data_IF_432101268044
#
_entry.id   IF_432101268044
#
_cell.length_a   1.000
_cell.length_b   1.000
_cell.length_c   1.000
_cell.angle_alpha   90.00
_cell.angle_beta   90.00
_cell.angle_gamma   90.00
#
_symmetry.space_group_name_H-M   'P 1'
#
loop_
_entity.id
_entity.type
_entity.pdbx_description
1 polymer ?
#
# COMPACT_ATOMS: atom_id res chain seq x y z
N UNK A 1 -16.70 -26.82 -19.49
CA UNK A 1 -17.26 -26.77 -18.23
C UNK A 1 -17.32 -25.29 -18.32
N UNK A 2 -17.99 -24.78 -17.20
CA UNK A 2 -18.61 -22.90 -17.48
C UNK A 2 -17.19 -22.46 -16.34
N UNK A 3 -16.71 -21.79 -17.09
CA UNK A 3 -15.74 -21.31 -16.39
C UNK A 3 -15.99 -20.06 -15.36
N UNK A 4 -15.30 -20.06 -14.14
CA UNK A 4 -15.60 -19.55 -12.94
C UNK A 4 -15.59 -17.56 -13.64
N UNK A 5 -16.30 -16.91 -12.95
CA UNK A 5 -16.47 -15.70 -12.80
C UNK A 5 -16.35 -14.89 -11.83
N UNK A 6 -14.80 -14.22 -11.69
CA UNK A 6 -14.19 -13.01 -10.55
C UNK A 6 -14.47 -11.97 -11.07
N UNK A 7 -14.95 -11.15 -9.42
CA UNK A 7 -14.79 -9.83 -9.50
C UNK A 7 -13.53 -9.29 -8.93
N UNK A 8 -12.54 -8.36 -9.27
CA UNK A 8 -11.86 -7.81 -8.41
C UNK A 8 -12.19 -6.53 -8.46
N UNK A 9 -12.15 -5.95 -7.03
CA UNK A 9 -12.47 -4.59 -6.93
C UNK A 9 -11.60 -3.40 -6.59
N UNK A 10 -11.05 -2.17 -7.06
CA UNK A 10 -9.91 -1.52 -6.85
C UNK A 10 -10.24 -0.31 -6.57
N UNK A 11 -9.80 0.67 -6.02
CA UNK A 11 -9.77 1.67 -5.86
C UNK A 11 -9.01 2.96 -5.49
N UNK A 12 -7.32 2.23 -5.39
CA UNK A 12 -5.94 3.16 -5.23
C UNK A 12 -5.00 2.51 -5.19
N UNK A 13 -4.09 3.16 -6.10
CA UNK A 13 -2.37 2.50 -6.89
C UNK A 13 -2.21 1.15 -6.06
N UNK A 14 -1.98 1.60 -4.34
CA UNK A 14 -1.38 0.30 -4.17
C UNK A 14 -2.20 -0.55 -3.90
N UNK A 15 -3.48 -1.05 -3.94
CA UNK A 15 -4.20 -1.97 -4.41
C UNK A 15 -3.63 -2.61 -6.30
N UNK A 16 -3.77 -1.46 -6.72
CA UNK A 16 -3.68 -2.16 -8.03
C UNK A 16 -1.95 -2.56 -8.61
N UNK A 17 -1.16 -2.00 -7.62
CA UNK A 17 0.16 -2.77 -7.77
C UNK A 17 0.31 -3.74 -7.11
N UNK A 18 -0.08 -4.19 -5.95
CA UNK A 18 0.03 -5.30 -5.04
C UNK A 18 -1.07 -6.67 -5.80
N UNK A 19 -2.53 -6.01 -6.46
CA UNK A 19 -2.91 -7.07 -7.12
C UNK A 19 -2.55 -7.66 -8.75
N UNK A 20 -1.33 -6.86 -8.68
CA UNK A 20 -1.13 -6.84 -10.68
C UNK A 20 -1.19 -8.75 -11.03
N UNK A 21 -0.13 -9.38 -10.41
CA UNK A 21 0.44 -10.59 -10.54
C UNK A 21 -0.82 -11.55 -10.59
N UNK A 22 -1.87 -11.19 -9.36
CA UNK A 22 -2.99 -11.97 -9.21
C UNK A 22 -4.44 -12.05 -10.33
N UNK A 23 -4.50 -10.50 -10.68
CA UNK A 23 -5.31 -10.19 -11.57
C UNK A 23 -4.61 -10.67 -13.04
N UNK A 24 -3.26 -10.11 -13.35
CA UNK A 24 -2.78 -11.36 -14.60
C UNK A 24 -2.91 -13.09 -14.78
N UNK A 25 -2.82 -13.82 -13.65
CA UNK A 25 -3.78 -14.80 -13.27
C UNK A 25 -5.22 -15.13 -13.15
N UNK A 26 -5.93 -14.80 -13.07
CA UNK A 26 -7.42 -14.27 -12.87
C UNK A 26 -7.74 -14.70 -14.62
N UNK A 27 -6.98 -13.49 -15.15
CA UNK A 27 -7.27 -13.05 -16.45
C UNK A 27 -6.84 -14.13 -17.77
N UNK A 28 -6.28 -15.07 -17.15
CA UNK A 28 -5.84 -15.96 -17.48
C UNK A 28 -6.84 -16.99 -17.54
N UNK A 29 -7.15 -18.00 -16.27
CA UNK A 29 -7.86 -19.12 -15.66
C UNK A 29 -9.26 -18.92 -15.53
N UNK A 30 -9.52 -17.67 -15.15
CA UNK A 30 -11.48 -17.01 -14.92
C UNK A 30 -11.82 -15.97 -15.88
N UNK A 31 -13.34 -15.90 -16.03
CA UNK A 31 -13.65 -14.92 -16.64
C UNK A 31 -13.56 -13.70 -15.77
N UNK A 32 -12.48 -13.40 -15.35
CA UNK A 32 -12.24 -12.03 -14.64
C UNK A 32 -12.97 -10.88 -15.28
N UNK A 33 -13.25 -10.06 -14.20
CA UNK A 33 -14.08 -8.98 -14.50
C UNK A 33 -12.91 -7.71 -13.31
N UNK A 34 -12.98 -6.52 -13.98
CA UNK A 34 -11.87 -6.03 -12.59
C UNK A 34 -13.28 -4.71 -12.89
N UNK A 35 -12.95 -3.74 -11.35
CA UNK A 35 -14.29 -2.95 -11.15
C UNK A 35 -12.97 -1.84 -10.47
N UNK A 36 -13.12 -0.55 -10.72
CA UNK A 36 -12.53 0.51 -9.98
C UNK A 36 -13.10 1.33 -9.98
N UNK A 37 -12.93 1.78 -8.52
CA UNK A 37 -14.23 2.58 -7.80
C UNK A 37 -14.01 4.01 -8.06
N UNK A 38 -12.86 4.67 -9.05
CA UNK A 38 -12.50 5.64 -9.34
C UNK A 38 -12.59 6.92 -7.71
N UNK A 39 -11.97 6.68 -6.97
CA UNK A 39 -11.96 7.43 -5.60
C UNK A 39 -10.36 8.26 -5.69
N UNK A 40 -9.36 8.27 -6.32
CA UNK A 40 -8.92 9.41 -7.02
C UNK A 40 -9.14 10.19 -8.62
N UNK A 41 -9.37 11.66 -8.47
CA UNK A 41 -9.21 12.34 -9.26
C UNK A 41 -8.58 11.89 -11.01
N UNK A 42 -7.35 11.65 -10.60
CA UNK A 42 -6.24 11.36 -11.42
C UNK A 42 -6.31 9.81 -12.20
N UNK A 43 -7.22 10.19 -13.16
CA UNK A 43 -7.20 8.78 -13.83
C UNK A 43 -5.77 8.91 -15.02
N UNK A 44 -5.13 10.15 -15.10
CA UNK A 44 -3.97 9.92 -15.67
C UNK A 44 -3.14 9.28 -14.75
N UNK A 45 -2.79 9.92 -13.59
CA UNK A 45 -1.91 9.16 -12.53
C UNK A 45 -2.08 7.60 -12.45
N UNK A 46 -3.68 6.75 -12.68
CA UNK A 46 -3.38 5.25 -12.78
C UNK A 46 -3.27 5.03 -13.77
N UNK A 47 -3.71 5.61 -14.82
CA UNK A 47 -3.04 4.91 -16.22
C UNK A 47 -1.23 4.62 -16.48
N UNK A 48 -0.76 5.09 -15.84
CA UNK A 48 0.43 5.32 -15.94
C UNK A 48 0.75 3.09 -15.34
N UNK A 49 0.26 3.74 -14.03
CA UNK A 49 -0.20 2.09 -13.60
C UNK A 49 -0.40 0.77 -14.07
N UNK A 50 -1.53 1.00 -14.81
CA UNK A 50 -1.76 -0.41 -15.72
C UNK A 50 -0.75 -0.93 -16.82
N UNK A 51 -0.04 0.47 -17.28
CA UNK A 51 0.81 0.32 -18.57
C UNK A 51 1.57 -0.24 -18.00
N UNK A 52 2.62 0.52 -16.86
CA UNK A 52 3.80 0.31 -16.21
C UNK A 52 3.70 -1.86 -15.72
N UNK A 53 2.61 -2.13 -15.43
CA UNK A 53 2.48 -3.50 -14.87
C UNK A 53 1.22 -4.46 -15.84
N UNK A 54 1.90 -3.88 -16.83
CA UNK A 54 0.85 -4.68 -18.09
C UNK A 54 -0.04 -5.18 -17.38
N UNK A 55 -1.06 -4.28 -17.19
CA UNK A 55 -2.47 -4.52 -16.93
C UNK A 55 -3.30 -4.37 -18.04
N UNK A 56 -4.72 -4.98 -18.12
CA UNK A 56 -5.80 -4.61 -19.17
C UNK A 56 -5.97 -3.18 -18.20
N UNK A 57 -7.49 -2.36 -19.13
CA UNK A 57 -7.83 -1.02 -18.56
C UNK A 57 -9.11 -2.07 -17.78
N UNK A 58 -9.83 -1.68 -16.28
CA UNK A 58 -10.85 -2.42 -15.58
C UNK A 58 -11.94 -1.85 -16.60
N UNK A 59 -12.99 -3.08 -16.62
CA UNK A 59 -14.13 -3.54 -17.18
C UNK A 59 -14.98 -2.24 -16.53
N UNK A 60 -14.97 -1.82 -15.24
CA UNK A 60 -15.85 -1.02 -15.09
C UNK A 60 -14.81 0.49 -14.81
N UNK A 61 -15.72 1.61 -14.63
CA UNK A 61 -14.91 2.55 -13.91
C UNK A 61 -16.13 3.40 -13.27
N UNK A 62 -16.32 3.19 -11.83
CA UNK A 62 -17.51 3.77 -11.18
C UNK A 62 -17.73 4.94 -11.09
N UNK A 63 -16.40 5.72 -10.92
CA UNK A 63 -16.68 7.62 -11.13
C UNK A 63 -17.39 7.98 -9.72
N UNK A 64 -16.79 7.67 -8.54
CA UNK A 64 -17.70 7.37 -7.34
C UNK A 64 -17.63 8.75 -6.30
N UNK A 65 -18.76 9.74 -6.18
CA UNK A 65 -18.63 10.71 -6.16
C UNK A 65 -17.46 10.79 -4.28
N UNK A 66 -16.69 12.28 -4.53
CA UNK A 66 -15.79 12.16 -3.43
C UNK A 66 -15.99 13.17 -2.90
N UNK A 67 -17.09 13.77 -2.94
CA UNK A 67 -17.61 15.03 -1.93
C UNK A 67 -17.66 14.79 -0.69
N UNK A 68 -17.79 14.16 0.17
CA UNK A 68 -18.51 13.68 1.64
C UNK A 68 -18.30 11.83 1.43
N UNK A 69 -17.60 11.81 3.34
CA UNK A 69 -17.58 10.10 3.14
C UNK A 69 -18.78 9.22 3.00
N UNK A 70 -19.81 10.03 3.37
CA UNK A 70 -21.34 9.04 3.36
C UNK A 70 -21.14 9.24 1.67
N UNK A 71 -21.02 9.98 1.04
CA UNK A 71 -21.17 9.70 -0.53
C UNK A 71 -20.35 8.56 -1.23
N UNK A 72 -19.13 8.86 -0.59
CA UNK A 72 -17.93 7.48 -1.05
C UNK A 72 -18.73 6.55 -0.78
N UNK A 73 -19.11 5.81 0.59
CA UNK A 73 -19.70 4.28 1.32
C UNK A 73 -20.84 4.42 0.45
N UNK A 74 -21.50 5.03 0.59
CA UNK A 74 -23.06 5.30 -0.27
C UNK A 74 -22.89 4.70 -1.50
N UNK A 75 -22.42 5.50 -2.36
CA UNK A 75 -22.16 4.61 -3.98
C UNK A 75 -20.99 3.84 -4.17
N UNK A 76 -20.22 3.76 -3.22
CA UNK A 76 -19.56 2.63 -3.87
C UNK A 76 -20.80 1.28 -3.58
N UNK A 77 -21.36 1.33 -2.58
CA UNK A 77 -22.07 -0.07 -2.24
C UNK A 77 -23.42 -0.12 -3.32
N UNK A 78 -23.77 1.35 -3.59
CA UNK A 78 -25.11 0.87 -5.00
C UNK A 78 -24.29 0.84 -6.13
N UNK A 79 -23.29 1.43 -6.71
CA UNK A 79 -22.68 1.05 -7.69
C UNK A 79 -21.82 -0.38 -7.79
N UNK A 80 -21.29 -0.90 -6.86
CA UNK A 80 -21.02 -2.11 -7.33
C UNK A 80 -22.54 -3.38 -6.81
N UNK A 81 -23.50 -2.62 -6.31
CA UNK A 81 -24.41 -3.90 -6.20
C UNK A 81 -24.99 -3.89 -7.74
N UNK A 82 -25.57 -2.79 -8.23
CA UNK A 82 -25.39 -2.70 -9.82
C UNK A 82 -24.69 -4.01 -10.73
N UNK A 83 -23.23 -3.24 -10.97
CA UNK A 83 -22.21 -4.25 -11.53
C UNK A 83 -22.28 -5.84 -10.95
N UNK A 84 -22.69 -6.36 -9.70
CA UNK A 84 -23.04 -7.54 -9.32
C UNK A 84 -24.07 -8.54 -9.52
N UNK A 85 -25.21 -7.38 -9.79
CA UNK A 85 -26.63 -7.97 -10.66
C UNK A 85 -26.25 -8.10 -11.94
N UNK A 86 -25.24 -7.38 -12.45
CA UNK A 86 -25.33 -7.61 -13.90
C UNK A 86 -24.07 -8.47 -14.32
N UNK A 87 -22.94 -9.07 -13.74
CA UNK A 87 -22.17 -9.22 -14.02
C UNK A 87 -22.54 -11.38 -13.18
N UNK A 88 -22.93 -11.10 -12.19
CA UNK A 88 -23.50 -12.44 -11.34
C UNK A 88 -21.81 -13.13 -11.43
N UNK A 89 -21.32 -12.78 -10.41
CA UNK A 89 -20.25 -13.39 -9.88
C UNK A 89 -19.56 -14.88 -9.52
N UNK A 90 -18.69 -15.44 -9.26
CA UNK A 90 -18.96 -17.04 -8.65
C UNK A 90 -18.21 -16.28 -7.28
N UNK A 91 -17.57 -14.90 -7.12
CA UNK A 91 -16.50 -14.91 -6.39
C UNK A 91 -16.09 -12.86 -6.59
N UNK A 92 -16.15 -12.77 -5.07
CA UNK A 92 -15.07 -11.47 -5.26
C UNK A 92 -14.05 -11.62 -4.50
N UNK A 93 -12.86 -10.38 -5.15
CA UNK A 93 -11.43 -10.65 -5.01
C UNK A 93 -11.43 -9.14 -4.20
N UNK A 94 -11.45 -8.78 -2.93
CA UNK A 94 -10.64 -7.68 -2.19
C UNK A 94 -9.63 -7.43 -1.93
N UNK A 95 -8.68 -6.41 -1.34
CA UNK A 95 -7.25 -5.96 -1.47
C UNK A 95 -7.63 -5.14 0.13
N UNK A 96 -7.22 -5.06 0.99
CA UNK A 96 -6.86 -3.99 1.97
C UNK A 96 -8.10 -3.52 2.61
N UNK A 97 -7.79 -2.02 3.16
CA UNK A 97 -9.21 -1.30 4.23
C UNK A 97 -9.72 0.29 3.38
N UNK A 98 -9.25 -0.12 2.23
CA UNK A 98 -9.73 1.38 1.87
C UNK A 98 -11.31 1.41 1.27
N UNK A 99 -11.42 2.39 0.70
CA UNK A 99 -12.76 2.80 1.18
C UNK A 99 -13.90 1.52 -0.29
N UNK A 100 -13.17 1.30 -1.17
CA UNK A 100 -13.18 0.37 -2.37
C UNK A 100 -13.35 -0.87 -1.78
N UNK A 101 -13.35 -1.48 -0.43
CA UNK A 101 -13.37 -2.64 -0.08
C UNK A 101 -14.59 -3.01 0.90
N UNK A 102 -15.10 -1.54 0.80
CA UNK A 102 -16.43 -1.70 1.76
C UNK A 102 -17.85 -2.38 0.82
N UNK A 103 -18.02 -2.61 -0.23
CA UNK A 103 -18.09 -3.44 -1.53
C UNK A 103 -18.69 -4.37 -0.62
N UNK A 104 -17.48 -5.30 0.00
CA UNK A 104 -17.48 -6.50 0.44
C UNK A 104 -19.07 -6.82 1.22
N UNK A 105 -19.65 -5.88 1.60
CA UNK A 105 -20.83 -5.62 2.81
C UNK A 105 -21.78 -6.42 1.54
N UNK A 106 -21.81 -5.46 0.48
CA UNK A 106 -23.06 -5.98 -0.81
C UNK A 106 -22.74 -7.37 -1.06
N UNK A 107 -21.65 -7.64 -1.65
CA UNK A 107 -21.11 -8.77 -2.23
C UNK A 107 -21.79 -9.98 -0.97
N UNK A 108 -21.43 -10.06 0.28
CA UNK A 108 -22.12 -10.74 1.38
C UNK A 108 -23.66 -10.63 1.01
N UNK A 109 -24.18 -9.85 1.17
CA UNK A 109 -25.58 -9.83 1.34
C UNK A 109 -26.13 -10.43 0.04
N UNK A 110 -25.61 -10.55 -1.13
CA UNK A 110 -26.30 -10.73 -1.95
C UNK A 110 -25.45 -12.74 -2.37
N UNK A 111 -24.67 -12.86 -1.31
CA UNK A 111 -23.90 -14.46 -1.20
C UNK A 111 -23.12 -14.86 -1.89
N UNK A 112 -22.40 -13.71 -2.32
CA UNK A 112 -21.12 -13.83 -3.30
C UNK A 112 -20.18 -14.22 -2.43
N UNK A 113 -19.26 -15.22 -2.72
CA UNK A 113 -17.92 -15.26 -1.92
C UNK A 113 -16.99 -14.78 -2.09
N UNK A 114 -16.85 -13.92 -0.63
CA UNK A 114 -15.60 -13.04 -0.90
C UNK A 114 -14.50 -13.59 -0.44
N UNK A 115 -12.86 -13.49 -1.20
CA UNK A 115 -11.61 -13.54 -0.40
C UNK A 115 -11.14 -12.32 -0.68
N UNK A 116 -10.78 -11.88 0.56
CA UNK A 116 -9.92 -10.94 1.15
C UNK A 116 -8.38 -11.28 1.70
N UNK A 117 -7.78 -10.30 0.59
CA UNK A 117 -6.17 -10.18 0.43
C UNK A 117 -5.80 -9.08 1.43
N UNK A 118 -4.84 -9.11 2.17
CA UNK A 118 -4.41 -8.26 3.14
C UNK A 118 -5.30 -8.24 4.37
N UNK A 119 -6.48 -9.22 4.59
CA UNK A 119 -7.07 -9.24 6.07
C UNK A 119 -5.82 -9.29 7.57
N UNK A 120 -6.40 -9.10 8.38
CA UNK A 120 -5.92 -9.60 9.67
C UNK A 120 -4.59 -8.11 10.06
N UNK A 121 -4.72 -7.39 9.43
CA UNK A 121 -3.58 -6.19 10.20
C UNK A 121 -4.36 -5.50 10.81
N UNK A 122 -3.56 -4.92 12.27
CA UNK A 122 -4.15 -4.45 13.00
C UNK A 122 -3.15 -3.93 13.71
N UNK A 123 -3.35 -2.07 13.41
CA UNK A 123 -2.78 -0.58 14.24
C UNK A 123 -3.51 -0.53 15.61
N UNK A 124 -4.53 -1.16 16.13
CA UNK A 124 -5.31 -0.85 16.87
C UNK A 124 -5.24 0.89 17.06
N UNK A 125 -4.97 1.65 16.44
CA UNK A 125 -5.08 3.01 16.43
C UNK A 125 -6.77 3.45 15.84
N UNK A 126 -7.74 3.70 16.47
CA UNK A 126 -9.29 4.10 16.19
C UNK A 126 -9.41 5.73 15.38
N UNK A 127 -7.99 6.15 15.23
CA UNK A 127 -7.81 7.30 14.73
C UNK A 127 -7.47 7.23 12.76
N UNK A 128 -7.40 6.40 12.59
CA UNK A 128 -6.90 5.68 11.39
C UNK A 128 -8.25 5.17 10.75
N UNK A 129 -8.73 5.67 9.92
CA UNK A 129 -10.30 5.30 9.24
C UNK A 129 -10.40 3.89 8.73
N UNK A 130 -8.87 3.50 7.93
CA UNK A 130 -8.83 1.87 7.43
C UNK A 130 -8.88 1.02 8.57
N UNK A 131 -8.37 1.69 10.02
CA UNK A 131 -8.72 0.69 10.85
C UNK A 131 -9.93 -0.08 11.05
N UNK A 132 -11.18 1.02 11.02
CA UNK A 132 -12.47 0.67 11.01
C UNK A 132 -12.98 -0.57 9.70
N UNK A 133 -12.47 0.00 8.55
CA UNK A 133 -12.57 -1.23 6.94
C UNK A 133 -12.37 -2.35 7.68
N UNK A 134 -11.09 -2.42 7.63
CA UNK A 134 -10.59 -3.50 7.70
C UNK A 134 -11.21 -4.66 8.64
N UNK A 135 -11.79 -4.02 10.00
CA UNK A 135 -12.72 -4.96 11.10
C UNK A 135 -13.68 -5.02 10.53
N UNK A 136 -14.21 -4.19 9.79
CA UNK A 136 -15.74 -4.59 9.04
C UNK A 136 -15.42 -5.26 8.07
N UNK A 137 -14.71 -5.26 7.18
CA UNK A 137 -14.25 -6.53 5.76
C UNK A 137 -13.82 -7.40 5.93
N UNK A 138 -12.60 -8.28 7.21
CA UNK A 138 -12.51 -9.08 7.45
C UNK A 138 -13.30 -9.84 8.61
N UNK A 139 -14.31 -9.48 8.90
CA UNK A 139 -15.58 -10.13 9.53
C UNK A 139 -16.77 -10.28 8.62
N UNK A 140 -16.73 -9.77 7.31
CA UNK A 140 -17.67 -9.56 6.46
C UNK A 140 -17.38 -11.07 5.53
N UNK A 141 -16.01 -10.90 5.42
CA UNK A 141 -15.00 -12.08 4.11
C UNK A 141 -15.48 -13.54 4.72
N UNK A 142 -15.64 -14.39 3.36
CA UNK A 142 -15.55 -15.81 3.48
C UNK A 142 -14.10 -16.29 3.71
N UNK A 143 -13.42 -15.87 2.77
CA UNK A 143 -11.83 -16.30 3.05
C UNK A 143 -10.94 -15.15 3.28
N UNK A 144 -9.88 -15.22 4.47
CA UNK A 144 -9.17 -13.99 4.75
C UNK A 144 -7.71 -14.75 4.43
N UNK A 145 -7.39 -13.73 3.68
CA UNK A 145 -5.86 -14.01 2.89
C UNK A 145 -4.96 -13.31 3.86
N UNK A 146 -4.07 -13.73 4.28
CA UNK A 146 -3.42 -13.27 5.35
C UNK A 146 -2.20 -13.39 4.71
N UNK A 147 -1.20 -12.19 5.03
CA UNK A 147 0.00 -11.82 4.53
C UNK A 147 0.56 -12.77 5.41
N UNK A 148 0.79 -12.89 6.85
CA UNK A 148 1.95 -13.15 8.16
C UNK A 148 0.76 -13.56 8.99
N UNK A 149 1.77 -14.95 9.52
CA UNK A 149 1.79 -15.44 11.14
C UNK A 149 0.54 -14.12 12.00
N UNK A 150 1.46 -13.86 12.27
CA UNK A 150 0.67 -12.27 13.31
C UNK A 150 -0.67 -12.12 12.76
N UNK A 151 -0.71 -11.28 11.81
CA UNK A 151 -2.43 -11.38 11.15
C UNK A 151 -3.02 -12.21 10.83
N UNK A 152 -2.81 -13.72 10.83
CA UNK A 152 -3.74 -14.51 11.48
C UNK A 152 -3.92 -14.97 12.92
N UNK A 153 -2.88 -14.86 13.22
CA UNK A 153 -3.08 -14.97 15.34
C UNK A 153 -4.55 -13.82 15.28
N UNK A 154 -4.25 -12.03 14.93
CA UNK A 154 -5.16 -11.54 15.54
C UNK A 154 -6.32 -11.68 14.66
N UNK A 155 -6.93 -12.30 13.72
CA UNK A 155 -8.03 -12.69 13.21
C UNK A 155 -8.89 -14.16 14.39
N UNK A 156 -7.63 -14.83 14.61
CA UNK A 156 -7.90 -15.96 15.75
C UNK A 156 -8.49 -15.29 16.90
N UNK A 157 -7.76 -14.36 17.53
CA UNK A 157 -8.23 -13.96 18.65
C UNK A 157 -9.40 -13.05 18.47
N UNK A 158 -9.99 -13.04 17.12
CA UNK A 158 -11.06 -12.20 17.30
C UNK A 158 -12.12 -13.17 17.21
N UNK A 159 -11.87 -14.51 16.99
CA UNK A 159 -13.19 -15.51 16.81
C UNK A 159 -13.17 -15.59 15.79
N UNK A 160 -12.54 -15.43 14.18
CA UNK A 160 -12.56 -15.89 13.18
C UNK A 160 -12.42 -17.78 13.17
N UNK A 161 -12.59 -18.74 12.29
CA UNK A 161 -12.52 -19.94 12.34
C UNK A 161 -11.69 -19.94 11.82
N UNK A 162 -10.29 -21.07 11.52
CA UNK A 162 -9.33 -20.77 11.32
C UNK A 162 -9.04 -21.17 9.82
N UNK A 163 -10.16 -22.22 9.35
CA UNK A 163 -10.95 -22.98 8.42
C UNK A 163 -11.23 -21.88 7.36
N UNK A 164 -11.45 -20.36 7.35
CA UNK A 164 -11.40 -19.25 6.55
C UNK A 164 -10.63 -18.50 6.59
N UNK A 165 -9.24 -18.62 7.20
CA UNK A 165 -8.16 -17.93 7.27
C UNK A 165 -6.64 -18.60 6.57
N UNK A 166 -6.32 -17.85 5.37
CA UNK A 166 -4.79 -18.90 4.63
C UNK A 166 -3.70 -17.75 4.85
N UNK A 167 -2.86 -18.06 4.93
CA UNK A 167 -1.55 -17.51 5.08
C UNK A 167 -0.74 -17.27 3.23
N UNK A 168 -1.31 -16.38 2.68
CA UNK A 168 -0.46 -16.25 1.21
C UNK A 168 0.41 -15.74 1.13
N UNK A 169 1.51 -15.10 1.70
CA UNK A 169 2.59 -14.13 1.92
C UNK A 169 2.30 -12.58 1.41
N UNK A 170 2.98 -12.02 1.27
CA UNK A 170 2.56 -10.29 1.11
C UNK A 170 2.73 -10.83 -0.81
N UNK A 171 2.37 -9.56 -1.51
CA UNK A 171 2.38 -9.98 -2.84
C UNK A 171 3.41 -9.19 -3.76
N UNK A 172 4.07 -8.46 -2.60
CA UNK A 172 4.78 -7.51 -3.41
C UNK A 172 6.34 -8.05 -3.35
N UNK A 173 6.73 -9.22 -3.08
CA UNK A 173 7.83 -9.59 -3.00
C UNK A 173 7.79 -10.29 -4.13
N UNK A 174 6.64 -11.24 -4.85
CA UNK A 174 6.72 -11.15 -6.61
C UNK A 174 6.61 -10.27 -7.66
N UNK A 175 5.86 -8.93 -6.77
CA UNK A 175 5.59 -8.01 -7.96
C UNK A 175 7.54 -6.90 -8.17
N UNK A 176 7.70 -6.77 -7.31
CA UNK A 176 9.16 -6.35 -7.41
C UNK A 176 9.91 -7.41 -7.83
N UNK A 177 9.96 -8.28 -7.56
CA UNK A 177 10.90 -9.07 -8.87
C UNK A 177 10.69 -9.39 -9.80
N UNK A 178 9.04 -9.43 -10.43
CA UNK A 178 9.08 -9.60 -11.23
C UNK A 178 9.51 -8.21 -12.60
N UNK A 179 9.79 -7.10 -11.66
CA UNK A 179 9.99 -5.78 -12.17
C UNK A 179 11.23 -5.05 -11.82
N UNK A 180 11.93 -5.84 -11.22
CA UNK A 180 13.47 -5.55 -11.08
C UNK A 180 14.37 -4.83 -11.57
N UNK A 181 14.24 -5.99 -13.34
CA UNK A 181 15.40 -5.37 -14.06
C UNK A 181 14.55 -3.82 -14.45
N UNK A 182 13.58 -3.06 -14.34
CA UNK A 182 12.63 -2.28 -15.02
C UNK A 182 12.97 -1.23 -13.75
N UNK A 183 13.15 -1.61 -12.60
CA UNK A 183 13.60 -0.78 -11.44
C UNK A 183 15.15 -0.19 -11.35
N UNK A 184 15.89 -1.32 -11.33
CA UNK A 184 17.51 -0.98 -11.65
C UNK A 184 17.52 -0.26 -12.83
N UNK A 185 16.55 -0.44 -14.21
CA UNK A 185 17.36 0.42 -15.62
C UNK A 185 16.35 1.75 -15.45
N UNK A 186 16.14 1.91 -14.38
CA UNK A 186 15.56 3.54 -14.28
C UNK A 186 16.46 4.35 -14.58
N UNK A 187 16.52 5.67 -14.89
CA UNK A 187 17.42 6.37 -15.03
C UNK A 187 16.72 7.88 -14.61
N UNK A 188 16.16 7.84 -13.45
CA UNK A 188 15.47 9.00 -12.53
C UNK A 188 16.82 9.55 -11.64
N UNK A 189 17.90 8.21 -10.88
CA UNK A 189 19.00 9.36 -10.29
C UNK A 189 19.95 9.88 -11.60
N UNK A 190 19.93 9.55 -12.84
CA UNK A 190 20.64 11.37 -13.34
C UNK A 190 19.78 12.54 -13.71
N UNK A 191 18.45 11.79 -14.13
CA UNK A 191 17.04 12.70 -14.20
C UNK A 191 17.37 13.90 -13.18
N UNK A 192 17.97 13.05 -11.61
CA UNK A 192 17.41 14.16 -10.91
C UNK A 192 19.07 14.94 -10.47
N UNK A 193 20.34 14.42 -11.03
CA UNK A 193 21.25 14.31 -10.61
C UNK A 193 22.12 14.10 -9.33
N UNK A 194 21.49 12.88 -8.97
CA UNK A 194 21.61 12.43 -7.49
C UNK A 194 23.12 11.11 -7.92
N UNK A 195 23.36 11.15 -6.60
CA UNK A 195 24.19 9.40 -6.85
C UNK A 195 24.05 9.17 -5.45
N UNK A 196 24.25 7.77 -5.84
CA UNK A 196 23.71 6.63 -4.73
C UNK A 196 24.46 7.18 -3.62
N UNK A 197 23.82 6.62 -2.43
CA UNK A 197 24.11 6.59 -1.24
C UNK A 197 24.48 8.75 -0.86
N UNK A 198 24.09 9.17 -1.50
CA UNK A 198 24.17 10.60 -1.21
C UNK A 198 22.63 11.65 -1.46
N UNK A 199 21.94 11.20 -1.19
CA UNK A 199 20.41 11.48 -0.75
C UNK A 199 19.24 10.92 0.22
N UNK A 200 18.62 11.74 0.41
CA UNK A 200 17.49 10.60 1.50
C UNK A 200 16.47 11.10 0.54
N UNK A 201 15.30 10.13 0.53
CA UNK A 201 14.25 10.01 -0.23
C UNK A 201 13.09 10.12 1.12
N UNK A 202 12.07 11.01 0.73
CA UNK A 202 10.98 11.59 1.99
C UNK A 202 9.87 11.44 0.97
N UNK A 203 8.41 10.29 1.75
CA UNK A 203 7.25 10.75 1.69
C UNK A 203 6.44 10.60 2.44
N UNK A 204 5.85 11.62 2.64
CA UNK A 204 4.87 12.15 3.46
C UNK A 204 3.65 12.72 3.21
N UNK A 205 2.48 11.81 3.51
CA UNK A 205 1.20 11.99 3.01
C UNK A 205 -0.35 11.55 3.79
N UNK A 206 -0.10 11.37 4.71
CA UNK A 206 -0.96 11.14 6.28
C UNK A 206 -2.30 11.85 6.42
N UNK A 207 -3.11 12.17 6.37
CA UNK A 207 -3.68 13.47 6.71
C UNK A 207 -3.00 14.02 7.68
N UNK A 208 -3.31 12.55 9.00
CA UNK A 208 -2.97 13.47 10.61
C UNK A 208 -1.19 14.07 10.30
N UNK A 209 -0.70 13.45 9.39
CA UNK A 209 0.89 14.16 9.79
C UNK A 209 0.86 15.41 9.20
N UNK A 210 -0.05 15.76 8.16
CA UNK A 210 0.34 16.92 6.73
C UNK A 210 -0.77 17.84 7.05
N UNK A 211 -2.23 17.38 7.35
CA UNK A 211 -3.27 18.63 7.91
C UNK A 211 -2.71 19.00 9.49
N UNK A 212 -2.36 18.61 10.54
CA UNK A 212 -2.22 19.06 11.75
C UNK A 212 -0.65 20.00 11.44
N UNK A 213 -0.43 21.06 12.18
CA UNK A 213 0.20 22.28 11.98
C UNK A 213 1.81 22.13 12.49
N UNK A 214 1.11 21.55 13.79
CA UNK A 214 2.43 21.03 14.67
C UNK A 214 2.93 19.67 14.30
N UNK A 215 2.51 18.97 13.31
CA UNK A 215 3.42 17.66 13.01
C UNK A 215 3.91 17.82 11.77
N UNK A 216 3.63 18.90 10.97
CA UNK A 216 3.95 19.33 10.19
C UNK A 216 5.48 20.24 10.52
N UNK A 217 4.73 20.76 11.20
CA UNK A 217 6.54 21.56 12.09
C UNK A 217 8.15 20.77 12.02
N UNK A 218 7.04 19.92 12.81
CA UNK A 218 8.25 18.88 13.08
C UNK A 218 8.61 17.78 12.26
N UNK A 219 8.02 17.81 11.17
CA UNK A 219 8.53 17.48 9.69
C UNK A 219 9.80 18.32 8.84
N UNK A 220 9.25 19.35 8.94
CA UNK A 220 9.66 20.52 8.51
C UNK A 220 11.61 20.42 9.09
N UNK A 221 11.41 20.94 10.46
CA UNK A 221 12.39 20.68 11.58
C UNK A 221 13.43 19.59 10.96
N UNK A 222 12.68 18.42 11.08
CA UNK A 222 13.63 16.96 10.43
C UNK A 222 14.28 17.06 9.56
N UNK A 223 13.72 17.65 8.29
CA UNK A 223 14.13 17.55 6.65
C UNK A 223 15.25 18.82 7.21
N UNK A 224 15.13 20.07 7.71
CA UNK A 224 16.27 20.88 7.80
C UNK A 224 17.77 20.34 8.56
N UNK A 225 17.11 19.75 9.53
CA UNK A 225 18.26 18.97 10.29
C UNK A 225 18.87 18.17 9.54
N UNK A 226 18.12 17.07 8.43
CA UNK A 226 18.71 16.06 8.11
C UNK A 226 19.84 16.88 7.10
N UNK A 227 19.29 17.75 6.08
CA UNK A 227 19.79 18.84 5.29
C UNK A 227 21.52 19.56 5.54
N UNK A 228 21.53 20.00 7.20
CA UNK A 228 22.26 20.66 7.75
C UNK A 228 23.67 19.45 8.05
N UNK A 229 22.78 18.59 8.62
CA UNK A 229 24.12 17.76 9.62
C UNK A 229 24.79 16.55 8.51
N UNK A 230 23.72 16.23 7.29
CA UNK A 230 24.36 15.25 6.27
C UNK A 230 24.91 15.95 5.07
N UNK A 231 24.65 17.35 4.83
CA UNK A 231 25.04 18.28 3.67
C UNK A 231 24.94 17.53 2.16
N UNK A 232 23.45 17.17 2.62
CA UNK A 232 23.33 15.85 1.38
C UNK A 232 22.01 16.27 0.26
N UNK A 233 21.39 16.06 -0.37
CA UNK A 233 20.20 16.45 -1.09
C UNK A 233 19.11 15.68 -0.37
N UNK A 234 17.71 16.79 -0.24
CA UNK A 234 16.48 15.51 0.25
C UNK A 234 15.21 15.69 -0.43
N UNK A 235 15.25 14.79 -1.43
CA UNK A 235 14.43 14.65 -2.30
C UNK A 235 12.81 13.95 -1.40
N UNK A 236 11.66 15.16 -1.62
CA UNK A 236 10.52 14.87 -0.92
C UNK A 236 9.14 14.24 -1.98
N UNK A 237 9.24 13.34 -2.23
CA UNK A 237 7.67 12.75 -3.02
C UNK A 237 6.84 13.22 -2.62
N UNK A 238 6.11 14.54 -3.50
CA UNK A 238 4.81 15.72 -2.40
C UNK A 238 3.48 14.40 -3.16
N UNK A 239 2.68 14.58 -2.38
CA UNK A 239 1.19 14.55 -2.58
C UNK A 239 0.74 15.46 -2.86
N UNK A 240 -0.60 16.01 -3.85
CA UNK A 240 -1.07 17.12 -3.81
C UNK A 240 -1.31 17.84 -2.38
N UNK A 241 -1.71 17.19 -1.68
CA UNK A 241 -1.98 17.59 -0.33
C UNK A 241 -1.24 18.42 0.43
N UNK A 242 -0.20 17.51 0.23
CA UNK A 242 1.34 17.98 1.24
C UNK A 242 1.55 19.20 0.52
N UNK A 243 1.39 19.54 -1.13
CA UNK A 243 1.62 20.48 -1.64
C UNK A 243 1.06 21.72 -1.24
N UNK A 244 -0.17 21.83 -1.14
CA UNK A 244 -1.26 22.81 -0.52
C UNK A 244 -0.56 23.23 0.69
N UNK A 245 -0.40 22.18 1.55
CA UNK A 245 -0.13 22.47 3.21
C UNK A 245 1.63 23.57 3.05
N UNK A 246 1.99 23.00 2.17
CA UNK A 246 3.70 23.77 2.12
C UNK A 246 3.58 25.31 1.41
N UNK A 247 2.51 25.45 0.99
CA UNK A 247 2.45 26.99 0.40
C UNK A 247 2.24 27.56 1.12
N UNK A 248 1.52 27.27 2.48
CA UNK A 248 1.10 27.73 3.82
C UNK A 248 2.26 28.08 4.44
N UNK A 249 3.81 27.63 4.50
CA UNK A 249 4.74 28.03 5.24
C UNK A 249 5.41 28.75 4.89
N UNK A 250 6.43 29.80 5.46
CA UNK A 250 7.19 30.59 4.84
C UNK A 250 8.52 30.11 4.07
N UNK A 251 8.98 30.36 3.14
CA UNK A 251 9.98 29.34 1.80
C UNK A 251 10.97 29.76 2.79
N UNK A 252 11.25 30.76 3.48
CA UNK A 252 12.85 31.14 3.46
C UNK A 252 13.17 30.37 5.01
N UNK A 253 12.15 29.58 5.70
CA UNK A 253 12.58 28.33 6.38
C UNK A 253 12.58 26.84 5.84
N UNK A 254 12.85 26.87 4.66
CA UNK A 254 12.82 25.68 3.96
C UNK A 254 14.44 25.51 3.58
N UNK A 255 15.05 24.58 3.94
CA UNK A 255 16.78 24.52 3.42
C UNK A 255 16.80 24.33 1.85
N UNK A 256 17.58 24.88 0.76
CA UNK A 256 17.59 24.50 -0.54
C UNK A 256 18.06 23.35 -1.29
N UNK A 257 18.46 22.67 -0.41
CA UNK A 257 18.84 21.31 -0.60
C UNK A 257 17.66 20.35 -0.23
N UNK A 258 16.39 20.67 0.20
CA UNK A 258 15.28 20.06 -0.02
C UNK A 258 14.12 20.38 -1.14
N UNK A 259 13.94 19.14 -1.85
CA UNK A 259 13.54 19.56 -2.93
C UNK A 259 12.43 18.84 -2.73
N UNK A 260 11.18 19.45 -3.00
CA UNK A 260 9.76 18.69 -3.51
C UNK A 260 9.35 18.82 -4.69
N UNK A 261 9.13 17.72 -5.08
CA UNK A 261 8.92 16.57 -6.38
C UNK A 261 7.87 15.91 -6.38
N UNK A 262 7.05 16.18 -7.69
CA UNK A 262 5.72 15.54 -7.65
C UNK A 262 5.92 14.08 -7.52
N UNK A 263 5.11 13.38 -7.34
CA UNK A 263 4.94 11.88 -7.13
C UNK A 263 5.44 10.81 -8.10
N UNK A 264 6.22 10.28 -7.81
CA UNK A 264 6.95 9.53 -8.74
C UNK A 264 6.43 7.99 -9.45
N UNK A 265 6.16 7.42 -10.41
CA UNK A 265 5.73 6.12 -10.82
C UNK A 265 6.50 4.99 -10.01
N UNK A 266 6.07 3.90 -10.20
CA UNK A 266 6.38 2.89 -9.34
C UNK A 266 7.91 2.56 -9.36
N UNK A 267 8.78 2.46 -10.54
CA UNK A 267 9.92 1.78 -10.39
C UNK A 267 11.14 2.83 -10.51
N UNK A 268 10.54 4.24 -10.88
CA UNK A 268 11.39 5.27 -10.24
C UNK A 268 11.45 5.17 -9.15
N UNK A 269 10.38 5.35 -8.49
CA UNK A 269 10.39 5.53 -6.67
C UNK A 269 11.21 4.20 -5.95
N UNK A 270 10.69 3.23 -6.63
CA UNK A 270 11.67 2.15 -5.76
C UNK A 270 13.02 2.21 -6.35
N UNK A 271 13.84 2.69 -7.38
CA UNK A 271 14.58 2.71 -7.54
C UNK A 271 15.32 4.24 -6.64
N UNK A 272 14.62 5.22 -6.56
CA UNK A 272 15.06 6.15 -5.51
C UNK A 272 15.23 5.88 -3.90
N UNK A 273 14.28 4.64 -3.48
CA UNK A 273 14.49 4.49 -2.34
C UNK A 273 15.73 3.44 -2.15
N UNK A 274 16.27 2.47 -2.96
CA UNK A 274 17.03 1.38 -3.03
C UNK A 274 18.16 2.05 -3.43
N UNK A 275 18.42 3.15 -3.66
CA UNK A 275 19.84 4.22 -3.94
C UNK A 275 20.05 5.22 -3.13
N UNK A 276 19.23 5.23 -1.76
CA UNK A 276 18.71 6.78 -1.18
C UNK A 276 19.93 6.00 -0.02
N UNK A 277 20.96 7.22 0.48
CA UNK A 277 21.31 7.16 2.01
C UNK A 277 20.19 6.45 3.23
N UNK A 278 19.36 6.99 3.03
CA UNK A 278 17.73 6.07 3.96
C UNK A 278 16.76 6.79 3.76
N UNK A 279 15.40 6.20 3.58
CA UNK A 279 14.22 6.37 3.03
C UNK A 279 13.73 6.80 4.83
N UNK A 280 12.94 7.68 4.11
CA UNK A 280 11.75 8.23 5.67
C UNK A 280 10.31 8.62 5.07
N UNK A 281 9.48 7.43 5.43
CA UNK A 281 8.23 7.49 4.90
C UNK A 281 7.12 7.01 6.26
N UNK A 282 5.58 8.01 6.45
CA UNK A 282 4.48 7.58 6.74
C UNK A 282 3.92 6.57 6.07
N UNK A 283 4.21 5.68 5.03
CA UNK A 283 3.47 4.77 3.82
C UNK A 283 3.59 3.39 4.87
N UNK A 284 2.47 2.76 5.14
CA UNK A 284 2.33 1.63 5.22
C UNK A 284 3.35 0.47 4.59
N UNK A 285 3.86 0.74 3.33
CA UNK A 285 4.14 -0.13 2.46
C UNK A 285 6.13 -0.13 3.05
N UNK A 286 6.40 1.12 3.21
CA UNK A 286 7.56 0.84 3.50
C UNK A 286 8.24 -0.35 4.67
N UNK A 287 7.94 -0.95 5.40
CA UNK A 287 8.21 -1.98 6.45
C UNK A 287 8.41 -3.04 5.00
N UNK A 288 7.72 -3.44 4.12
CA UNK A 288 7.50 -3.93 3.33
C UNK A 288 8.79 -4.11 2.51
N UNK A 289 8.67 -2.77 2.06
CA UNK A 289 9.49 -2.15 0.60
C UNK A 289 11.24 -2.43 0.57
N UNK A 290 11.63 -1.66 2.11
CA UNK A 290 12.92 -1.57 2.82
C UNK A 290 13.30 -3.00 3.36
N UNK A 291 12.63 -4.05 3.64
CA UNK A 291 12.99 -5.21 3.89
C UNK A 291 13.25 -6.01 2.74
N UNK A 292 12.21 -6.22 1.71
CA UNK A 292 12.43 -7.30 0.23
C UNK A 292 13.34 -6.28 -0.49
N UNK A 293 13.76 -4.69 -0.61
CA UNK A 293 14.73 -4.28 -1.58
C UNK A 293 15.99 -3.86 -0.70
N UNK A 294 16.48 -3.92 0.75
CA UNK A 294 17.74 -3.79 1.53
C UNK A 294 18.35 -2.78 1.82
N UNK A 295 17.15 -1.73 1.92
CA UNK A 295 17.26 -0.30 2.49
C UNK A 295 17.81 0.11 3.47
N UNK A 296 18.31 0.96 3.84
CA UNK A 296 17.83 2.18 5.25
C UNK A 296 16.32 2.82 5.63
N UNK A 297 15.58 1.80 6.18
CA UNK A 297 14.38 3.05 6.21
C UNK A 297 13.46 3.28 8.13
N UNK A 298 13.12 4.63 8.03
CA UNK A 298 12.63 4.94 9.06
C UNK A 298 10.99 5.16 8.75
N UNK A 299 10.22 4.71 9.47
CA UNK A 299 8.88 4.89 9.76
C UNK A 299 8.72 5.99 10.25
N UNK A 300 7.98 7.35 10.04
CA UNK A 300 7.50 8.54 11.06
C UNK A 300 5.93 8.24 11.10
N UNK A 301 5.85 7.36 11.38
CA UNK A 301 3.99 6.95 12.19
C UNK A 301 4.23 6.67 13.88
N UNK A 302 3.13 6.72 14.23
CA UNK A 302 2.81 6.76 15.87
C UNK A 302 2.42 5.08 16.00
N UNK A 303 1.81 4.35 14.86
CA UNK A 303 1.32 3.24 14.62
C UNK A 303 1.87 2.37 13.60
N UNK A 304 1.69 0.57 13.82
CA UNK A 304 2.01 0.39 12.37
C UNK A 304 1.14 -1.13 12.72
N UNK A 305 0.76 -1.38 11.36
CA UNK A 305 0.05 -2.53 10.97
C UNK A 305 0.58 -3.99 10.87
N UNK A 306 2.18 -3.71 10.78
CA UNK A 306 2.98 -5.03 10.20
C UNK A 306 3.92 -5.15 10.80
N UNK A 307 4.06 -5.67 11.86
CA UNK A 307 4.95 -5.33 13.24
C UNK A 307 6.24 -6.16 12.35
N UNK A 308 6.41 -6.95 11.34
CA UNK A 308 7.29 -7.86 11.14
C UNK A 308 8.38 -7.48 10.82
N UNK A 309 8.55 -6.37 10.19
CA UNK A 309 9.34 -5.62 9.86
C UNK A 309 10.31 -5.04 10.86
N UNK A 310 9.63 -4.42 11.80
CA UNK A 310 10.51 -4.46 13.72
C UNK A 310 10.61 -5.56 13.86
N UNK A 311 10.06 -6.45 14.26
CA UNK A 311 10.37 -7.97 14.76
C UNK A 311 11.62 -8.43 14.33
N UNK A 312 11.74 -8.21 12.97
CA UNK A 312 13.13 -8.41 12.21
C UNK A 312 13.98 -7.39 12.58
N UNK A 313 13.81 -6.47 12.87
CA UNK A 313 14.81 -4.94 12.69
C UNK A 313 15.10 -4.68 11.92
N UNK A 314 14.25 -4.64 10.86
CA UNK A 314 14.83 -3.88 9.26
C UNK A 314 13.83 -2.19 9.27
N UNK A 315 12.95 -1.97 9.88
CA UNK A 315 12.64 -0.77 10.10
C UNK A 315 12.83 -0.50 12.03
N UNK A 316 12.78 1.05 11.89
CA UNK A 316 12.78 1.74 13.40
C UNK A 316 11.08 2.55 13.20
N UNK A 317 10.21 2.71 13.65
CA UNK A 317 9.04 3.25 13.95
C UNK A 317 9.43 4.25 14.84
N UNK A 318 9.04 5.62 15.00
CA UNK A 318 9.51 6.91 15.33
C UNK A 318 8.70 8.06 15.85
N UNK A 319 7.52 7.57 15.36
CA UNK A 319 6.77 8.84 15.49
C UNK A 319 6.84 10.00 14.59
N UNK A 320 7.16 11.34 14.97
CA UNK A 320 7.13 12.27 14.11
C UNK A 320 8.43 13.40 15.01
N UNK A 321 8.34 13.41 16.11
CA UNK A 321 9.29 14.09 17.12
C UNK A 321 10.72 14.22 16.71
N UNK A 322 11.29 15.10 16.28
CA UNK A 322 12.33 15.30 14.89
C UNK A 322 13.53 15.27 16.01
N UNK A 323 14.05 14.82 17.50
CA UNK A 323 14.94 14.67 17.62
C UNK A 323 15.00 12.68 17.62
N UNK A 324 14.02 11.69 17.92
CA UNK A 324 14.09 11.00 17.51
C UNK A 324 14.11 9.89 16.26
N UNK A 325 13.34 10.65 15.39
CA UNK A 325 13.39 10.61 13.62
C UNK A 325 15.58 10.97 13.48
N UNK A 326 15.68 12.11 13.84
CA UNK A 326 17.13 11.59 13.20
C UNK A 326 18.54 10.97 14.10
N UNK A 327 18.01 10.36 15.73
CA UNK A 327 18.79 9.23 16.10
C UNK A 327 18.95 8.18 15.53
N UNK A 328 17.25 7.89 14.92
CA UNK A 328 16.82 6.62 14.58
C UNK A 328 17.40 6.45 12.72
N UNK A 329 17.34 7.77 12.20
CA UNK A 329 17.86 7.73 10.99
C UNK A 329 19.27 7.38 10.64
N UNK A 330 20.06 8.16 11.56
CA UNK A 330 21.62 7.48 12.01
C UNK A 330 22.02 5.97 12.43
N UNK A 331 21.20 5.77 13.24
CA UNK A 331 21.17 3.89 13.52
C UNK A 331 20.82 3.25 12.46
N UNK A 332 19.78 3.52 11.30
CA UNK A 332 19.69 3.15 10.04
C UNK A 332 20.36 3.20 9.11
N UNK A 333 21.22 3.91 9.22
CA UNK A 333 22.75 3.97 8.55
C UNK A 333 23.68 3.40 8.75
N UNK A 334 24.06 3.64 10.02
CA UNK A 334 25.04 2.88 10.41
C UNK A 334 25.28 1.65 10.64
N UNK A 335 23.81 0.99 11.06
CA UNK A 335 23.25 -0.58 11.50
C UNK A 335 22.52 -1.71 9.95
N UNK A 336 22.60 -0.57 9.19
CA UNK A 336 21.64 -1.28 8.17
C UNK A 336 22.33 -2.60 7.12
N UNK A 337 23.52 -3.35 8.13
CA UNK A 337 24.34 -4.30 7.21
C UNK A 337 23.83 -5.48 7.36
N UNK A 338 22.92 -6.05 8.12
CA UNK A 338 22.75 -7.41 8.69
C UNK A 338 21.11 -8.11 8.93
N UNK A 339 20.33 -7.01 8.27
CA UNK A 339 18.97 -7.65 8.62
C UNK A 339 18.44 -8.98 7.55
N UNK A 340 17.99 -9.94 8.69
CA UNK A 340 16.97 -10.99 7.82
C UNK A 340 15.05 -10.42 7.31
N UNK A 341 15.31 -10.61 6.32
CA UNK A 341 13.89 -10.48 5.49
C UNK A 341 12.41 -11.48 6.32
N UNK A 342 11.43 -11.21 6.76
CA UNK A 342 10.61 -11.90 7.47
C UNK A 342 10.23 -13.02 6.06
N UNK A 343 10.43 -13.95 6.36
CA UNK A 343 9.82 -15.70 5.15
C UNK A 343 8.37 -15.41 4.33
N UNK A 344 7.70 -14.86 5.48
CA UNK A 344 6.26 -14.46 5.03
C UNK A 344 6.55 -12.85 3.91
N UNK A 345 7.51 -12.33 3.59
CA UNK A 345 8.00 -11.60 2.79
C UNK A 345 8.35 -11.64 1.66
N UNK A 346 9.26 -13.31 1.75
CA UNK A 346 9.71 -13.53 0.80
C UNK A 346 9.26 -14.32 -0.05
N UNK A 347 7.60 -14.26 -0.42
CA UNK A 347 6.94 -14.96 -0.93
C UNK A 347 6.40 -15.21 -2.61
N UNK A 348 7.11 -15.62 -3.39
CA UNK A 348 7.26 -15.64 -5.01
C UNK A 348 5.87 -15.99 -5.34
N UNK A 349 5.10 -16.60 -5.24
CA UNK A 349 4.30 -17.48 -5.36
C UNK A 349 2.88 -17.06 -4.77
N UNK A 350 2.79 -16.01 -4.24
CA UNK A 350 1.16 -15.34 -3.71
C UNK A 350 -0.01 -15.58 -4.68
N UNK A 351 0.40 -15.11 -5.74
CA UNK A 351 -0.64 -14.66 -6.81
C UNK A 351 -1.41 -16.21 -7.40
N UNK A 352 -0.33 -17.33 -7.55
CA UNK A 352 -0.30 -18.62 -7.66
C UNK A 352 -1.72 -19.35 -6.81
N UNK A 353 -1.24 -19.08 -5.51
CA UNK A 353 -1.52 -19.60 -4.04
C UNK A 353 -2.88 -19.05 -3.97
N UNK A 354 -3.43 -17.16 -4.23
CA UNK A 354 -4.77 -16.57 -4.13
C UNK A 354 -5.56 -17.40 -5.65
N UNK A 355 -5.00 -17.43 -6.39
CA UNK A 355 -5.90 -18.26 -7.60
C UNK A 355 -6.23 -19.61 -7.45
N UNK A 356 -5.68 -20.31 -6.90
CA UNK A 356 -5.77 -21.72 -6.25
C UNK A 356 -6.94 -21.80 -5.48
N UNK A 357 -7.07 -21.06 -4.27
CA UNK A 357 -7.80 -20.24 -3.01
C UNK A 357 -9.26 -20.12 -3.68
N UNK A 358 -9.26 -19.03 -4.55
CA UNK A 358 -10.41 -18.71 -5.32
C UNK A 358 -10.88 -19.85 -6.06
N UNK A 359 -10.35 -20.17 -6.90
CA UNK A 359 -10.68 -21.49 -7.32
C UNK A 359 -11.44 -22.90 -6.68
N UNK A 360 -10.42 -23.01 -6.41
CA UNK A 360 -10.96 -24.24 -4.83
C UNK A 360 -11.94 -24.03 -4.07
N UNK A 361 -12.11 -22.60 -3.58
CA UNK A 361 -13.44 -22.62 -2.51
C UNK A 361 -14.26 -21.64 -2.81
N UNK A 362 -14.52 -21.39 -4.19
CA UNK A 362 -15.40 -20.33 -4.66
C UNK A 362 -16.76 -21.06 -5.05
N UNK A 363 -16.99 -22.37 -5.23
CA UNK A 363 -18.09 -23.93 -5.05
C UNK A 363 -18.40 -24.08 -3.66
N UNK A 364 -17.70 -23.88 -2.47
CA UNK A 364 -17.76 -24.67 -1.23
C UNK A 364 -19.34 -23.64 -1.12
N UNK A 365 -20.26 -24.20 -0.41
CA UNK A 365 -21.28 -23.61 0.47
C UNK A 365 -21.18 -23.46 1.99
N UNK A 366 -20.89 -22.34 2.14
CA UNK A 366 -20.38 -22.14 3.82
C UNK A 366 -21.53 -22.05 4.90
#
# INVERSE_FOLDING_TARGET
MKMLKVITIVGTRPEIIRLSEVMKLLDKYTKHVTVHTGQNYDYELNEIFYNDLLLRKPDYYLGINTSSLGNILGETLIKCEEVFVKEKPDAVLILGDTNASIAAIIAKRMKIPIFHMEAGNRSYDFNVPEEINRRIIDHVADFNLVYTENSRRHLLSEGLPHRHIYVTGSPMYEVINKYIDRIESSDILRKLDLQEGKYFIVSTHREENVDNPDNLKEILLTLNALAEIYDLPIIVSTHPRTKKRLELVEKERIDPRIKFLKPFGFFDYNKLQRCSLCAISDSGTISEESSMLGFAAVSIRNSMERPEAMDYGTIILTGLKSSIVLNSVKIAIEENRNFKISPEYEVSNTALRVLKLIVGLSGLKN
#
